data_IF_001259729305
#
_entry.id   IF_001259729305
#
_cell.length_a   1.000
_cell.length_b   1.000
_cell.length_c   1.000
_cell.angle_alpha   90.00
_cell.angle_beta   90.00
_cell.angle_gamma   90.00
#
_symmetry.space_group_name_H-M   'P 1'
#
loop_
_entity.id
_entity.type
_entity.pdbx_description
1 polymer ?
#
# COMPACT_ATOMS: atom_id res chain seq x y z
N UNK A 1 -32.67 7.80 3.83
CA UNK A 1 -32.94 5.59 3.42
C UNK A 1 -32.14 5.02 3.85
N UNK A 2 -31.33 4.40 4.36
CA UNK A 2 -29.69 3.55 4.20
C UNK A 2 -30.53 1.91 3.75
N UNK A 3 -29.81 2.07 2.78
CA UNK A 3 -29.79 -0.07 2.21
C UNK A 3 -29.08 -0.72 2.97
N UNK A 4 -29.78 -1.15 3.68
CA UNK A 4 -28.67 -2.34 4.30
C UNK A 4 -28.63 -3.22 3.30
N UNK A 5 -27.15 -3.52 2.79
CA UNK A 5 -27.16 -4.90 2.13
C UNK A 5 -26.86 -6.15 2.97
N UNK A 6 -27.97 -7.09 3.37
CA UNK A 6 -27.73 -8.04 3.59
C UNK A 6 -26.66 -9.29 3.96
N UNK A 7 -26.02 -9.92 4.79
CA UNK A 7 -24.92 -10.90 4.27
C UNK A 7 -25.48 -11.87 4.45
N UNK A 8 -25.55 -13.06 3.73
CA UNK A 8 -26.26 -14.14 3.75
C UNK A 8 -25.43 -15.02 4.29
N UNK A 9 -25.72 -15.69 5.26
CA UNK A 9 -24.56 -16.46 6.63
C UNK A 9 -24.96 -18.07 5.76
N UNK A 10 -23.49 -18.32 4.83
CA UNK A 10 -23.45 -19.82 4.22
C UNK A 10 -23.44 -20.44 5.68
N UNK A 11 -23.90 -21.45 5.94
CA UNK A 11 -23.79 -22.68 7.42
C UNK A 11 -22.87 -23.44 6.86
N UNK A 12 -21.88 -23.93 7.67
CA UNK A 12 -20.94 -24.93 7.50
C UNK A 12 -21.59 -26.26 7.73
N UNK A 13 -21.90 -26.95 7.06
CA UNK A 13 -22.20 -28.49 7.60
C UNK A 13 -21.07 -29.05 7.58
N UNK A 14 -20.60 -29.35 8.80
CA UNK A 14 -19.97 -30.52 9.06
C UNK A 14 -21.31 -32.26 9.32
N UNK A 15 -20.70 -32.83 8.07
CA UNK A 15 -21.60 -34.46 8.47
C UNK A 15 -20.32 -35.44 8.54
N UNK A 16 -20.68 -35.76 9.86
CA UNK A 16 -19.35 -37.03 10.66
C UNK A 16 -20.38 -38.66 9.70
N UNK A 17 -19.61 -39.08 9.16
CA UNK A 17 -20.20 -40.17 8.77
C UNK A 17 -20.08 -41.48 9.48
N UNK A 18 -20.79 -41.81 10.09
CA UNK A 18 -20.96 -43.20 10.42
C UNK A 18 -21.10 -44.58 9.35
N UNK A 19 -20.15 -45.15 9.65
CA UNK A 19 -20.43 -46.36 8.79
C UNK A 19 -21.35 -47.18 8.43
N UNK A 20 -22.40 -47.34 6.83
CA UNK A 20 -23.13 -48.93 6.84
C UNK A 20 -22.38 -48.37 5.29
N UNK A 21 -21.86 -50.21 5.00
CA UNK A 21 -21.80 -50.14 3.59
C UNK A 21 -23.37 -50.06 2.33
N UNK A 22 -22.78 -48.82 1.84
CA UNK A 22 -23.77 -48.41 0.52
C UNK A 22 -22.82 -48.39 -0.69
N UNK A 23 -23.22 -49.13 -1.93
CA UNK A 23 -22.96 -48.97 -3.17
C UNK A 23 -22.27 -47.84 -3.38
N UNK A 24 -20.92 -48.34 -3.92
CA UNK A 24 -20.00 -46.93 -4.29
C UNK A 24 -20.50 -46.85 -5.48
N UNK A 25 -21.07 -47.20 -6.55
CA UNK A 25 -21.65 -46.09 -7.50
C UNK A 25 -21.94 -44.76 -6.62
N UNK A 26 -23.32 -44.53 -5.96
CA UNK A 26 -23.72 -43.63 -5.02
C UNK A 26 -22.70 -42.95 -4.29
N UNK A 27 -21.79 -43.23 -3.90
CA UNK A 27 -20.87 -43.05 -3.36
C UNK A 27 -19.69 -41.82 -4.18
N UNK A 28 -19.27 -42.59 -5.51
CA UNK A 28 -19.16 -41.37 -6.90
C UNK A 28 -19.60 -40.07 -6.97
N UNK A 29 -21.05 -40.71 -7.42
CA UNK A 29 -21.98 -39.63 -7.91
C UNK A 29 -22.24 -38.64 -6.64
N UNK A 30 -21.73 -38.73 -5.05
CA UNK A 30 -22.23 -37.75 -4.41
C UNK A 30 -20.49 -36.70 -4.13
N UNK A 31 -19.72 -37.80 -4.32
CA UNK A 31 -17.93 -36.09 -4.38
C UNK A 31 -18.27 -35.77 -5.62
N UNK A 32 -18.99 -36.27 -7.60
CA UNK A 32 -18.83 -35.28 -8.29
C UNK A 32 -19.71 -33.92 -7.49
N UNK A 33 -20.84 -34.05 -7.27
CA UNK A 33 -21.65 -33.70 -6.66
C UNK A 33 -21.01 -32.64 -5.74
N UNK A 34 -20.18 -32.72 -4.72
CA UNK A 34 -19.54 -31.78 -4.22
C UNK A 34 -18.71 -31.30 -4.92
N UNK A 35 -17.65 -31.96 -5.66
CA UNK A 35 -16.51 -30.90 -6.37
C UNK A 35 -16.82 -29.64 -6.86
N UNK A 36 -18.27 -30.26 -7.45
CA UNK A 36 -19.01 -29.13 -8.14
C UNK A 36 -19.54 -27.92 -7.39
N UNK A 37 -20.31 -28.04 -5.95
CA UNK A 37 -20.19 -27.53 -5.43
C UNK A 37 -19.24 -26.57 -5.02
N UNK A 38 -17.82 -27.04 -4.84
CA UNK A 38 -17.12 -26.22 -4.14
C UNK A 38 -16.26 -25.95 -5.37
N UNK A 39 -16.21 -25.68 -6.65
CA UNK A 39 -16.32 -25.21 -7.71
C UNK A 39 -17.01 -23.34 -7.89
N UNK A 40 -18.31 -23.96 -7.87
CA UNK A 40 -19.48 -22.99 -7.29
C UNK A 40 -18.93 -21.71 -6.20
N UNK A 41 -18.81 -22.38 -4.98
CA UNK A 41 -18.03 -21.90 -4.24
C UNK A 41 -17.00 -20.87 -4.79
N UNK A 42 -15.63 -21.62 -4.89
CA UNK A 42 -14.20 -21.20 -5.22
C UNK A 42 -14.66 -19.91 -6.37
N UNK A 43 -15.62 -19.87 -6.85
CA UNK A 43 -15.86 -18.83 -8.16
C UNK A 43 -16.94 -17.75 -7.97
N UNK A 44 -17.42 -18.15 -6.77
CA UNK A 44 -18.02 -17.04 -5.89
C UNK A 44 -17.31 -16.39 -5.34
N UNK A 45 -16.58 -16.74 -4.52
CA UNK A 45 -15.00 -16.59 -4.03
C UNK A 45 -14.03 -15.38 -4.25
N UNK A 46 -13.72 -15.72 -5.55
CA UNK A 46 -13.01 -15.18 -7.09
C UNK A 46 -13.70 -13.51 -7.06
N UNK A 47 -15.29 -14.21 -7.58
CA UNK A 47 -15.83 -12.70 -7.85
C UNK A 47 -15.97 -12.18 -6.61
N UNK A 48 -16.07 -12.54 -5.20
CA UNK A 48 -16.48 -11.23 -4.56
C UNK A 48 -14.63 -10.77 -4.18
N UNK A 49 -13.83 -11.37 -4.41
CA UNK A 49 -12.06 -10.50 -4.34
C UNK A 49 -12.17 -9.53 -5.29
N UNK A 50 -12.39 -10.42 -6.70
CA UNK A 50 -12.47 -8.98 -7.88
C UNK A 50 -13.12 -7.70 -7.55
N UNK A 51 -14.27 -7.97 -6.71
CA UNK A 51 -15.59 -6.80 -6.69
C UNK A 51 -14.57 -6.03 -5.41
N UNK A 52 -13.92 -6.69 -4.12
CA UNK A 52 -13.33 -5.81 -3.10
C UNK A 52 -12.19 -5.28 -3.75
N UNK A 53 -11.22 -5.49 -4.76
CA UNK A 53 -9.82 -5.72 -5.46
C UNK A 53 -10.31 -4.37 -5.98
N UNK A 54 -11.53 -4.21 -6.75
CA UNK A 54 -12.13 -2.95 -7.71
C UNK A 54 -12.34 -1.32 -6.67
N UNK A 55 -12.98 -2.24 -5.36
CA UNK A 55 -13.48 -0.85 -4.48
C UNK A 55 -12.01 -0.40 -3.79
N UNK A 56 -10.96 -1.08 -3.75
CA UNK A 56 -9.82 -0.77 -3.04
C UNK A 56 -9.21 -0.03 -4.21
N UNK A 57 -9.00 -0.08 -5.28
CA UNK A 57 -8.70 0.57 -6.63
C UNK A 57 -9.43 2.18 -6.92
N UNK A 58 -10.62 2.14 -6.74
CA UNK A 58 -10.98 3.14 -6.77
C UNK A 58 -11.72 3.99 -5.50
N UNK A 59 -11.10 3.19 -4.31
CA UNK A 59 -10.01 3.85 -2.89
C UNK A 59 -9.16 4.56 -2.94
N UNK A 60 -8.53 4.10 -3.95
CA UNK A 60 -6.90 4.38 -3.82
C UNK A 60 -6.91 5.85 -4.72
N UNK A 61 -7.77 5.86 -6.33
CA UNK A 61 -7.98 6.90 -6.58
C UNK A 61 -8.81 8.14 -5.73
N UNK A 62 -9.58 8.00 -5.01
CA UNK A 62 -10.10 8.98 -4.07
C UNK A 62 -9.00 9.65 -3.34
N UNK A 63 -7.89 8.58 -2.53
CA UNK A 63 -7.28 9.21 -1.98
C UNK A 63 -6.33 9.93 -2.39
N UNK A 64 -5.86 9.58 -3.79
CA UNK A 64 -4.96 10.39 -4.68
C UNK A 64 -5.66 11.53 -4.99
N UNK A 65 -6.70 12.08 -5.54
CA UNK A 65 -6.80 13.09 -5.58
C UNK A 65 -7.47 13.90 -4.33
N UNK A 66 -7.47 13.49 -3.45
CA UNK A 66 -7.56 14.10 -1.66
C UNK A 66 -6.14 14.86 -1.44
N UNK A 67 -5.64 13.82 -1.86
CA UNK A 67 -3.79 14.26 -2.05
C UNK A 67 -3.40 15.51 -2.74
N UNK A 68 -3.77 15.75 -3.81
CA UNK A 68 -3.58 16.50 -4.89
C UNK A 68 -4.61 18.06 -4.52
N UNK A 69 -5.53 17.58 -4.04
CA UNK A 69 -6.35 19.15 -3.17
C UNK A 69 -5.59 19.29 -2.03
N UNK A 70 -4.42 18.31 -1.39
CA UNK A 70 -4.24 18.72 -0.11
C UNK A 70 -2.76 19.75 -0.72
N UNK A 71 -2.19 18.94 -1.32
CA UNK A 71 -1.05 20.32 -2.25
C UNK A 71 -1.70 21.24 -2.75
N UNK A 72 -3.18 21.42 -2.85
CA UNK A 72 -3.37 22.88 -3.90
C UNK A 72 -3.38 23.38 -2.71
N UNK A 73 -4.09 23.41 -1.33
CA UNK A 73 -4.83 23.89 -0.48
C UNK A 73 -3.07 24.47 0.02
N UNK A 74 -1.81 23.64 0.35
CA UNK A 74 -1.25 23.84 0.98
C UNK A 74 -0.01 25.22 0.23
N UNK A 75 0.05 25.09 -0.87
CA UNK A 75 0.18 26.35 -2.08
C UNK A 75 -0.26 27.57 -1.81
N UNK A 76 -2.43 27.09 -1.88
CA UNK A 76 -3.00 28.90 -1.26
C UNK A 76 -2.33 29.19 -0.32
N UNK A 77 -2.08 28.48 0.46
CA UNK A 77 -1.56 29.14 2.39
C UNK A 77 -0.41 29.49 2.37
N UNK A 78 0.77 29.23 1.31
CA UNK A 78 2.06 29.27 1.55
C UNK A 78 1.83 30.78 0.01
N UNK A 79 1.23 31.22 -0.70
CA UNK A 79 1.22 32.25 -1.59
C UNK A 79 -0.19 32.99 -0.62
N UNK A 80 -0.50 32.61 0.18
CA UNK A 80 -1.41 34.09 1.24
C UNK A 80 -0.32 34.36 2.14
N UNK A 81 0.56 33.29 3.02
CA UNK A 81 1.63 33.61 3.54
C UNK A 81 2.30 34.93 3.51
N UNK A 82 3.03 34.81 1.89
CA UNK A 82 3.28 35.60 1.53
C UNK A 82 3.24 37.22 1.11
N UNK A 83 1.94 36.94 0.69
CA UNK A 83 0.83 38.07 0.60
C UNK A 83 0.78 38.71 2.10
N UNK A 84 0.09 38.28 2.66
CA UNK A 84 0.15 38.63 4.25
C UNK A 84 1.80 39.46 4.63
N UNK A 85 3.03 39.14 4.07
CA UNK A 85 4.76 39.73 4.33
C UNK A 85 3.95 40.61 3.45
N UNK A 86 3.46 40.35 2.39
CA UNK A 86 3.92 42.13 0.84
C UNK A 86 2.64 42.64 2.26
N UNK A 87 1.70 42.59 2.71
CA UNK A 87 0.68 43.91 2.99
C UNK A 87 1.09 44.33 4.64
N UNK A 88 2.05 43.31 5.33
CA UNK A 88 3.41 44.41 6.45
C UNK A 88 3.89 45.19 6.18
N UNK A 89 4.49 44.62 5.20
CA UNK A 89 5.40 45.76 4.32
C UNK A 89 4.57 47.06 3.95
N UNK A 90 3.65 47.07 2.59
CA UNK A 90 2.62 47.62 2.37
C UNK A 90 2.53 48.86 3.44
N UNK A 91 1.59 48.07 4.88
CA UNK A 91 1.58 49.02 5.74
C UNK A 91 2.22 49.85 6.28
N UNK A 92 3.74 49.04 6.80
CA UNK A 92 4.46 50.32 7.45
C UNK A 92 5.12 51.37 6.77
N UNK A 93 5.05 51.25 5.12
CA UNK A 93 5.54 51.75 4.23
C UNK A 93 4.42 53.22 4.19
N UNK A 94 3.46 52.34 3.97
CA UNK A 94 2.27 53.56 4.11
C UNK A 94 2.00 54.80 5.49
N UNK A 95 2.08 53.54 6.32
CA UNK A 95 2.26 54.93 8.11
C UNK A 95 3.77 55.67 7.94
N UNK A 96 5.08 55.55 7.24
CA UNK A 96 5.84 56.66 6.87
C UNK A 96 5.34 57.51 6.16
N UNK A 97 4.61 57.45 5.18
CA UNK A 97 3.90 57.84 4.04
C UNK A 97 3.12 59.17 4.87
N UNK A 98 2.44 58.70 5.63
CA UNK A 98 0.58 59.32 6.07
C UNK A 98 1.64 60.69 7.14
N UNK A 99 2.86 59.87 7.89
CA UNK A 99 3.44 60.52 9.18
C UNK A 99 3.96 62.02 8.16
N UNK A 100 4.88 61.99 7.24
CA UNK A 100 5.38 62.84 6.48
C UNK A 100 4.71 63.45 5.72
N UNK A 101 3.42 63.23 5.26
CA UNK A 101 2.50 64.10 4.70
C UNK A 101 1.97 64.60 6.08
N UNK A 102 1.80 64.08 6.83
CA UNK A 102 0.61 64.92 7.85
C UNK A 102 1.95 66.22 8.65
N UNK A 103 3.03 65.91 8.79
CA UNK A 103 4.25 66.77 9.22
C UNK A 103 4.03 67.90 7.73
N UNK A 104 4.10 67.27 6.86
CA UNK A 104 4.18 68.91 5.71
C UNK A 104 2.87 69.54 5.83
N UNK A 105 1.64 68.83 5.79
CA UNK A 105 0.37 69.91 5.61
C UNK A 105 0.24 70.44 7.31
N UNK A 106 1.05 69.82 8.28
CA UNK A 106 0.82 70.59 9.68
C UNK A 106 1.83 72.04 9.43
N UNK A 107 3.23 71.76 8.66
CA UNK A 107 4.18 73.19 8.76
C UNK A 107 3.30 73.82 7.70
N UNK A 108 2.70 73.58 6.51
CA UNK A 108 2.12 74.48 5.38
C UNK A 108 0.80 75.06 6.45
N UNK A 109 -0.24 74.69 7.04
CA UNK A 109 -0.58 75.31 7.72
C UNK A 109 -0.56 76.07 9.38
N UNK A 110 0.68 75.91 9.53
CA UNK A 110 1.36 76.72 10.56
C UNK A 110 2.02 77.38 10.29
N UNK A 111 2.73 77.42 8.87
CA UNK A 111 2.85 78.47 8.08
C UNK A 111 1.74 79.82 7.71
N UNK A 112 1.27 79.29 7.02
CA UNK A 112 -0.45 79.86 6.56
C UNK A 112 -1.15 80.75 8.08
N UNK A 113 -0.69 79.93 8.90
CA UNK A 113 -1.48 80.38 10.32
C UNK A 113 -0.80 81.80 11.18
N UNK A 114 0.92 81.32 11.24
CA UNK A 114 2.13 82.26 11.92
C UNK A 114 2.10 83.41 11.00
N UNK A 115 2.47 82.61 9.54
CA UNK A 115 2.94 84.26 8.47
C UNK A 115 1.40 84.59 7.67
N UNK A 116 0.08 83.97 8.25
CA UNK A 116 -0.77 84.45 7.52
C UNK A 116 -2.08 84.66 9.01
N UNK A 117 -1.98 85.72 9.89
CA UNK A 117 -3.19 86.49 10.11
C UNK A 117 -3.64 87.22 9.25
N UNK A 118 -4.85 86.83 8.62
CA UNK A 118 -5.66 86.41 7.68
C UNK A 118 -5.36 87.91 6.42
N UNK A 119 -5.22 88.42 6.59
CA UNK A 119 -4.47 89.78 5.59
C UNK A 119 -3.13 89.62 5.00
N UNK A 120 -2.53 88.31 5.46
CA UNK A 120 -0.87 88.38 4.61
C UNK A 120 -1.48 87.19 3.46
N UNK A 121 -2.42 86.59 2.99
CA UNK A 121 -2.30 85.79 1.77
C UNK A 121 -3.52 86.52 1.22
N UNK A 122 -4.57 87.53 1.32
CA UNK A 122 -4.43 88.90 0.86
C UNK A 122 -3.69 89.15 0.16
N UNK A 123 -2.23 89.81 1.30
CA UNK A 123 -0.85 90.58 0.95
C UNK A 123 -0.09 90.01 0.15
N UNK A 124 0.17 88.26 -0.16
CA UNK A 124 0.34 88.02 -1.08
C UNK A 124 0.02 88.19 -2.11
N UNK A 125 -0.72 87.86 -2.91
CA UNK A 125 -1.77 88.58 -3.69
C UNK A 125 -1.56 89.66 -4.41
N UNK A 126 -1.83 91.12 -3.41
CA UNK A 126 -2.04 92.14 -3.22
C UNK A 126 -0.35 92.84 -3.17
N UNK A 127 0.01 92.56 -3.00
CA UNK A 127 1.75 92.97 -3.61
C UNK A 127 2.42 91.92 -4.02
N UNK A 128 1.83 91.70 -5.08
CA UNK A 128 2.17 90.99 -6.58
C UNK A 128 2.81 91.91 -7.28
N UNK A 129 3.97 92.23 -7.85
CA UNK A 129 4.63 93.25 -9.20
C UNK A 129 4.07 93.18 -10.20
N UNK A 130 3.12 92.36 -10.35
CA UNK A 130 2.56 92.82 -11.59
C UNK A 130 0.75 91.69 -11.47
N UNK A 131 -0.17 92.10 -12.20
CA UNK A 131 -1.48 91.18 -12.36
C UNK A 131 -0.79 89.49 -12.58
N UNK A 132 -0.17 89.87 -13.50
CA UNK A 132 0.41 88.09 -13.85
C UNK A 132 1.12 87.60 -12.86
N UNK A 133 1.78 87.92 -11.93
CA UNK A 133 2.46 87.58 -10.56
C UNK A 133 1.41 87.00 -9.96
N UNK A 134 0.56 88.02 -9.62
CA UNK A 134 -0.66 87.68 -8.96
C UNK A 134 -1.56 86.35 -9.46
N UNK A 135 -1.66 86.06 -10.54
CA UNK A 135 -2.37 85.23 -11.42
C UNK A 135 -1.39 84.05 -10.98
N UNK A 136 0.18 83.86 -11.51
CA UNK A 136 1.38 82.63 -11.04
C UNK A 136 1.37 82.10 -9.42
N UNK A 137 1.15 83.07 -8.38
CA UNK A 137 1.14 82.98 -7.37
C UNK A 137 -0.25 82.21 -6.76
N UNK A 138 -1.53 82.51 -7.45
CA UNK A 138 -2.74 81.53 -6.96
C UNK A 138 -2.65 80.33 -7.61
N UNK A 139 -2.52 80.76 -8.83
CA UNK A 139 -2.16 79.22 -9.38
C UNK A 139 -1.28 78.25 -8.60
N UNK A 140 -0.01 79.07 -8.01
CA UNK A 140 0.99 77.99 -7.49
C UNK A 140 0.10 77.14 -5.58
N UNK A 141 -0.73 78.78 -5.67
CA UNK A 141 -1.15 78.16 -3.86
C UNK A 141 -2.89 77.35 -4.28
N UNK A 142 -3.04 77.24 -5.34
CA UNK A 142 -3.83 76.64 -5.93
C UNK A 142 -3.14 74.80 -5.87
N UNK A 143 -2.52 75.20 -6.77
CA UNK A 143 -1.76 73.34 -7.17
C UNK A 143 -1.66 72.54 -5.37
N UNK A 144 -1.13 73.48 -5.16
CA UNK A 144 -0.41 73.11 -3.85
C UNK A 144 -1.49 72.52 -2.48
N UNK A 145 -2.35 73.50 -2.56
CA UNK A 145 -3.66 73.08 -2.57
C UNK A 145 -4.89 71.39 -3.01
N UNK A 146 -4.44 71.54 -4.26
CA UNK A 146 -4.86 70.34 -5.39
C UNK A 146 -4.17 69.27 -5.20
N UNK A 147 -2.60 69.00 -4.92
CA UNK A 147 -1.64 68.56 -4.54
C UNK A 147 -1.98 67.83 -3.11
N UNK A 148 -1.84 68.33 -2.12
CA UNK A 148 -2.60 68.10 -0.68
C UNK A 148 -3.33 67.34 -0.83
N UNK A 149 -4.81 68.03 -1.65
CA UNK A 149 -6.19 66.91 -1.13
C UNK A 149 -6.42 65.85 -2.30
N UNK A 150 -5.55 65.85 -3.07
CA UNK A 150 -5.08 64.59 -4.18
C UNK A 150 -4.69 63.86 -3.29
N UNK A 151 -3.35 63.86 -2.73
CA UNK A 151 -2.52 63.11 -1.52
C UNK A 151 -3.33 62.56 -0.69
N UNK A 152 -4.35 62.95 0.00
CA UNK A 152 -4.88 62.83 1.03
C UNK A 152 -5.91 61.69 1.03
N UNK A 153 -6.79 62.13 -0.79
CA UNK A 153 -7.80 60.91 -0.95
C UNK A 153 -6.80 59.81 -1.47
N UNK A 154 -5.54 59.45 -1.99
CA UNK A 154 -4.95 58.66 -2.09
C UNK A 154 -4.48 57.78 -0.66
N UNK A 155 -4.18 58.82 -0.11
CA UNK A 155 -4.06 58.12 1.61
C UNK A 155 -5.46 57.22 1.94
N UNK A 156 -6.75 57.41 1.66
CA UNK A 156 -7.77 57.24 1.70
C UNK A 156 -7.90 55.75 1.09
N UNK A 157 -7.50 56.07 0.02
CA UNK A 157 -7.60 54.70 -1.20
C UNK A 157 -6.73 53.84 -0.79
N UNK A 158 -5.64 53.72 -0.36
CA UNK A 158 -4.61 53.38 0.32
C UNK A 158 -5.29 52.56 1.92
N UNK A 159 -5.93 53.00 2.04
CA UNK A 159 -6.39 52.76 3.58
C UNK A 159 -7.17 51.60 3.22
N UNK A 160 -8.05 51.67 2.46
CA UNK A 160 -9.20 50.74 2.31
C UNK A 160 -8.71 49.73 1.36
N UNK A 161 -8.04 49.97 0.48
CA UNK A 161 -7.30 48.76 -0.15
C UNK A 161 -6.82 47.71 0.89
N UNK A 162 -6.01 48.21 1.94
CA UNK A 162 -5.12 47.92 2.89
C UNK A 162 -6.38 46.83 3.68
N UNK A 163 -7.08 47.39 4.20
CA UNK A 163 -8.33 46.87 4.71
C UNK A 163 -9.18 45.45 4.07
N UNK A 164 -9.61 45.98 2.78
CA UNK A 164 -10.08 45.00 1.94
C UNK A 164 -8.99 43.77 1.75
N UNK A 165 -7.46 43.84 1.59
CA UNK A 165 -6.92 42.83 1.48
C UNK A 165 -6.48 41.95 3.19
N UNK A 166 -6.73 43.24 3.85
CA UNK A 166 -6.75 41.99 5.17
C UNK A 166 -8.08 41.35 5.47
N UNK A 167 -8.93 41.77 5.20
CA UNK A 167 -10.60 41.03 5.00
C UNK A 167 -10.28 40.13 4.14
N UNK A 168 -9.58 40.13 3.51
CA UNK A 168 -9.75 39.53 1.80
C UNK A 168 -8.70 37.99 1.97
N UNK A 169 -7.54 38.29 3.23
CA UNK A 169 -6.44 37.23 3.28
C UNK A 169 -7.38 36.68 4.88
N UNK A 170 -8.27 37.57 5.76
CA UNK A 170 -8.62 36.66 6.86
C UNK A 170 -9.78 35.42 6.58
N UNK A 171 -10.33 36.02 5.29
CA UNK A 171 -11.60 34.83 4.62
C UNK A 171 -11.18 34.08 3.82
N UNK A 172 -9.66 34.11 3.29
CA UNK A 172 -9.19 33.22 2.27
C UNK A 172 -8.50 32.33 3.35
N UNK A 173 -7.72 32.20 4.91
CA UNK A 173 -7.45 31.77 5.63
C UNK A 173 -8.34 30.76 6.49
N UNK A 174 -9.36 31.54 6.70
CA UNK A 174 -10.54 30.74 7.21
C UNK A 174 -11.30 29.40 5.97
N UNK A 175 -11.57 30.02 4.87
CA UNK A 175 -11.44 29.45 4.20
C UNK A 175 -10.79 28.25 3.84
N UNK A 176 -9.55 27.96 3.65
CA UNK A 176 -8.21 26.97 3.63
C UNK A 176 -8.45 26.48 5.21
N UNK A 177 -8.45 26.47 6.53
CA UNK A 177 -8.40 25.65 7.46
C UNK A 177 -9.54 25.22 7.64
N UNK A 178 -10.73 25.27 7.28
CA UNK A 178 -12.13 24.70 6.68
C UNK A 178 -12.18 23.27 5.73
N UNK A 179 -11.28 23.91 4.53
CA UNK A 179 -11.34 22.98 3.45
C UNK A 179 -10.25 21.86 4.09
N UNK A 180 -8.65 22.17 4.72
CA UNK A 180 -8.22 21.39 5.44
C UNK A 180 -8.76 20.49 6.37
N UNK A 181 -9.53 20.73 7.61
CA UNK A 181 -10.30 19.92 8.66
C UNK A 181 -10.98 19.35 7.59
N UNK A 182 -11.91 19.66 6.41
CA UNK A 182 -12.84 18.61 6.03
C UNK A 182 -12.11 17.79 4.77
N UNK A 183 -11.27 17.49 4.47
CA UNK A 183 -10.14 16.77 3.94
C UNK A 183 -9.33 15.88 4.59
N UNK A 184 -9.10 16.37 6.06
CA UNK A 184 -8.13 15.33 6.82
C UNK A 184 -9.22 14.31 7.46
N UNK A 185 -10.17 14.94 7.56
CA UNK A 185 -11.87 13.96 7.69
C UNK A 185 -12.05 12.81 6.83
N UNK A 186 -12.50 13.22 5.78
CA UNK A 186 -12.31 12.22 4.52
C UNK A 186 -11.14 11.81 4.24
N UNK A 187 -10.11 12.12 4.26
CA UNK A 187 -8.66 11.25 4.32
C UNK A 187 -8.60 10.03 5.13
N UNK A 188 -9.21 10.25 6.98
CA UNK A 188 -8.98 9.51 7.93
C UNK A 188 -10.17 8.38 7.62
N UNK A 189 -11.46 8.74 6.53
CA UNK A 189 -12.56 7.81 6.65
C UNK A 189 -12.37 6.85 5.36
N UNK A 190 -11.56 7.13 4.99
CA UNK A 190 -11.11 6.83 3.26
C UNK A 190 -10.10 5.55 3.60
N UNK A 191 -8.86 5.92 4.70
CA UNK A 191 -8.07 5.13 5.11
C UNK A 191 -8.42 3.86 5.96
N UNK A 192 -9.49 4.42 6.62
CA UNK A 192 -9.92 3.59 7.54
C UNK A 192 -10.65 2.39 6.65
N UNK A 193 -11.53 3.16 5.22
CA UNK A 193 -12.20 2.14 4.61
C UNK A 193 -11.07 1.06 3.77
N UNK A 194 -10.07 1.82 3.48
CA UNK A 194 -9.09 0.75 2.96
C UNK A 194 -9.16 -0.37 3.58
N UNK A 195 -8.62 0.19 5.07
CA UNK A 195 -8.18 -1.18 6.12
C UNK A 195 -9.06 -2.14 6.55
N UNK A 196 -10.63 -1.75 6.36
CA UNK A 196 -11.57 -2.99 6.46
C UNK A 196 -11.75 -3.85 5.30
N UNK A 197 -11.40 -3.11 3.94
CA UNK A 197 -11.25 -3.74 2.61
C UNK A 197 -10.41 -4.80 2.62
N UNK A 198 -9.03 -4.37 3.11
CA UNK A 198 -7.75 -5.30 3.18
C UNK A 198 -8.20 -6.41 3.82
N UNK A 199 -8.86 -6.40 4.98
CA UNK A 199 -9.19 -7.13 5.80
C UNK A 199 -10.00 -8.51 5.47
N UNK A 200 -11.19 -7.91 5.05
CA UNK A 200 -12.33 -8.25 4.20
C UNK A 200 -11.63 -9.47 2.45
N UNK A 201 -10.29 -8.76 1.82
CA UNK A 201 -9.76 -9.58 0.64
C UNK A 201 -9.26 -10.52 1.69
N UNK A 202 -8.28 -10.38 2.91
CA UNK A 202 -7.25 -11.15 3.92
C UNK A 202 -8.28 -12.27 4.06
N UNK A 203 -9.55 -11.82 4.44
CA UNK A 203 -10.63 -13.23 4.60
C UNK A 203 -11.11 -13.71 3.46
N UNK A 204 -11.60 -13.26 2.36
CA UNK A 204 -11.93 -13.43 0.90
C UNK A 204 -10.84 -14.87 0.37
N UNK A 205 -9.85 -14.50 0.14
CA UNK A 205 -8.33 -15.27 0.37
C UNK A 205 -8.15 -16.55 1.18
N UNK A 206 -8.19 -16.36 2.14
CA UNK A 206 -8.50 -17.39 3.09
C UNK A 206 -9.16 -18.21 2.99
N UNK A 207 -10.54 -17.91 2.50
CA UNK A 207 -11.41 -18.91 2.34
C UNK A 207 -11.69 -19.72 1.00
N UNK A 208 -11.46 -18.91 0.09
CA UNK A 208 -10.90 -19.36 -1.13
C UNK A 208 -9.69 -20.37 -1.23
N UNK A 209 -8.47 -20.49 -0.29
CA UNK A 209 -7.25 -21.54 0.03
C UNK A 209 -8.39 -22.46 0.59
N UNK A 210 -9.04 -22.52 1.98
CA UNK A 210 -9.60 -23.34 2.46
C UNK A 210 -10.67 -24.07 1.71
N UNK A 211 -11.48 -23.68 0.40
CA UNK A 211 -12.27 -24.40 0.06
C UNK A 211 -11.54 -25.31 -1.16
N UNK A 212 -10.26 -24.22 -1.95
CA UNK A 212 -9.38 -25.14 -2.83
C UNK A 212 -8.97 -26.56 -2.05
N UNK A 213 -8.74 -26.38 -0.91
CA UNK A 213 -7.85 -27.57 0.14
C UNK A 213 -8.87 -28.17 0.13
N UNK A 214 -10.34 -27.77 0.36
CA UNK A 214 -11.17 -29.24 0.43
C UNK A 214 -11.35 -29.90 -0.85
N UNK A 215 -11.53 -28.90 -1.97
CA UNK A 215 -11.75 -29.22 -3.06
C UNK A 215 -10.51 -30.81 -3.65
N UNK A 216 -9.52 -30.37 -3.47
CA UNK A 216 -7.99 -31.23 -3.55
C UNK A 216 -8.15 -32.53 -2.88
N UNK A 217 -8.62 -32.58 -1.65
CA UNK A 217 -9.18 -33.85 -0.64
C UNK A 217 -10.30 -34.61 -1.04
N UNK A 218 -11.45 -34.09 -1.57
CA UNK A 218 -12.51 -34.63 -2.50
C UNK A 218 -12.02 -35.27 -3.67
N UNK A 219 -11.44 -34.85 -4.37
CA UNK A 219 -10.88 -35.19 -5.76
C UNK A 219 -9.23 -36.44 -5.73
N UNK A 220 -8.57 -36.58 -3.83
CA UNK A 220 -7.93 -37.58 -3.86
C UNK A 220 -9.01 -38.89 -3.27
N UNK A 221 -10.18 -38.32 -3.01
CA UNK A 221 -11.08 -39.24 -1.87
C UNK A 221 -11.71 -39.98 -3.20
N UNK A 222 -11.95 -39.60 -4.61
CA UNK A 222 -12.31 -40.02 -6.01
C UNK A 222 -11.89 -40.70 -6.27
N UNK A 223 -10.38 -40.42 -6.55
CA UNK A 223 -9.08 -41.04 -7.11
C UNK A 223 -9.12 -42.45 -6.53
N UNK A 224 -8.91 -42.44 -5.16
CA UNK A 224 -8.65 -43.89 -4.28
C UNK A 224 -10.37 -44.61 -4.50
N UNK A 225 -11.24 -43.94 -4.62
CA UNK A 225 -13.00 -44.63 -4.54
C UNK A 225 -12.95 -45.42 -6.49
N UNK A 226 -12.08 -44.87 -7.38
CA UNK A 226 -12.13 -45.19 -8.73
C UNK A 226 -10.87 -46.02 -8.68
N UNK A 227 -9.75 -46.16 -7.71
CA UNK A 227 -8.78 -47.19 -7.81
C UNK A 227 -9.41 -48.21 -7.09
N UNK A 228 -10.01 -48.06 -6.34
CA UNK A 228 -10.74 -49.32 -5.39
C UNK A 228 -11.76 -50.02 -6.10
N UNK A 229 -12.59 -49.21 -6.70
CA UNK A 229 -13.43 -49.97 -8.16
C UNK A 229 -12.89 -50.99 -8.98
N UNK A 230 -12.03 -50.67 -9.70
CA UNK A 230 -11.03 -50.79 -10.64
C UNK A 230 -10.50 -51.79 -10.17
N UNK A 231 -9.84 -51.89 -8.78
CA UNK A 231 -9.78 -53.50 -8.02
C UNK A 231 -10.32 -54.33 -7.83
N UNK A 232 -11.65 -54.21 -7.28
CA UNK A 232 -12.58 -54.86 -7.17
C UNK A 232 -13.49 -55.49 -8.48
N UNK A 233 -13.56 -54.92 -9.62
CA UNK A 233 -13.69 -55.42 -11.13
C UNK A 233 -12.80 -56.66 -11.39
N UNK A 234 -11.96 -56.08 -11.32
CA UNK A 234 -10.43 -57.20 -11.93
C UNK A 234 -10.30 -58.45 -10.90
N UNK A 235 -10.77 -58.39 -9.83
CA UNK A 235 -10.97 -59.28 -8.94
C UNK A 235 -12.53 -60.54 -9.43
N UNK A 236 -13.42 -59.80 -9.86
CA UNK A 236 -14.46 -60.07 -10.07
C UNK A 236 -14.32 -61.02 -11.62
N UNK A 237 -13.38 -59.93 -12.28
CA UNK A 237 -13.34 -60.56 -13.46
C UNK A 237 -12.70 -62.09 -13.26
N UNK A 238 -11.60 -61.93 -12.61
CA UNK A 238 -10.83 -63.12 -12.10
C UNK A 238 -11.39 -64.31 -11.83
N UNK A 239 -12.28 -64.43 -10.73
CA UNK A 239 -12.85 -65.00 -9.95
C UNK A 239 -14.38 -65.67 -11.12
N UNK A 240 -14.78 -64.90 -11.74
CA UNK A 240 -15.65 -65.20 -12.88
C UNK A 240 -15.14 -66.56 -14.12
N UNK A 241 -13.75 -65.62 -14.83
CA UNK A 241 -12.95 -66.78 -15.03
C UNK A 241 -12.41 -68.11 -15.26
N UNK A 242 -12.42 -68.24 -13.50
CA UNK A 242 -11.76 -69.90 -12.57
C UNK A 242 -13.36 -70.56 -12.53
N UNK A 243 -14.51 -69.67 -11.86
CA UNK A 243 -15.57 -70.62 -11.95
C UNK A 243 -16.03 -70.97 -13.49
N UNK A 244 -16.13 -70.15 -14.73
CA UNK A 244 -16.10 -70.54 -15.82
C UNK A 244 -14.97 -72.14 -16.13
N UNK A 245 -13.85 -72.03 -15.78
CA UNK A 245 -12.92 -73.12 -15.93
C UNK A 245 -13.15 -74.27 -15.40
N UNK A 246 -14.39 -74.14 -14.01
CA UNK A 246 -14.30 -75.43 -13.21
C UNK A 246 -15.32 -76.56 -13.87
N UNK A 247 -16.53 -75.18 -14.74
CA UNK A 247 -17.74 -76.11 -15.38
C UNK A 247 -17.18 -77.15 -16.37
N UNK A 248 -16.20 -76.68 -17.42
CA UNK A 248 -15.61 -77.52 -18.56
C UNK A 248 -14.82 -79.18 -17.90
N UNK A 249 -14.84 -78.98 -16.49
CA UNK A 249 -13.51 -80.06 -16.36
C UNK A 249 -14.65 -81.56 -16.07
N UNK A 250 -15.99 -81.23 -16.29
CA UNK A 250 -17.14 -82.65 -16.03
C UNK A 250 -17.48 -83.17 -16.98
N UNK A 251 -16.80 -82.64 -18.36
CA UNK A 251 -17.41 -83.23 -19.56
C UNK A 251 -15.98 -83.99 -20.24
N UNK A 252 -15.29 -84.34 -20.03
CA UNK A 252 -14.45 -85.76 -20.29
C UNK A 252 -13.46 -86.62 -19.33
N UNK A 253 -14.51 -87.19 -19.39
CA UNK A 253 -13.99 -88.48 -19.01
C UNK A 253 -14.86 -90.12 -19.66
N UNK A 254 -15.19 -90.52 -20.96
CA UNK A 254 -15.21 -91.38 -21.23
C UNK A 254 -15.27 -90.98 -23.01
N UNK A 255 -14.22 -91.56 -23.59
CA UNK A 255 -14.33 -92.38 -24.63
C UNK A 255 -12.14 -92.77 -24.72
N UNK A 256 -11.92 -93.51 -24.62
CA UNK A 256 -10.30 -93.97 -24.72
C UNK A 256 -10.78 -95.38 -26.02
N UNK A 257 -9.96 -94.83 -27.04
CA UNK A 257 -9.56 -96.15 -28.39
C UNK A 257 -9.79 -95.88 -29.59
N UNK A 258 -8.38 -96.12 -30.47
CA UNK A 258 -8.04 -96.66 -31.63
C UNK A 258 -8.61 -95.46 -32.75
N UNK A 259 -7.67 -95.50 -33.58
CA UNK A 259 -6.61 -96.09 -34.51
C UNK A 259 -5.50 -94.91 -35.30
N UNK A 260 -4.33 -95.52 -35.01
CA UNK A 260 -3.18 -95.81 -35.90
C UNK A 260 -3.08 -95.21 -37.51
N UNK A 261 -2.04 -94.27 -38.60
CA UNK A 261 -0.73 -94.74 -38.56
C UNK A 261 0.08 -93.69 -39.15
N UNK A 262 0.93 -93.71 -39.11
CA UNK A 262 2.09 -93.33 -40.46
C UNK A 262 2.66 -92.12 -40.53
N UNK A 263 4.11 -92.37 -40.44
CA UNK A 263 5.19 -91.92 -41.47
C UNK A 263 5.98 -90.82 -41.16
N UNK A 264 6.97 -90.32 -40.63
CA UNK A 264 8.52 -90.25 -40.97
C UNK A 264 8.68 -89.17 -42.71
N UNK A 265 9.78 -88.34 -42.32
CA UNK A 265 11.04 -88.08 -41.87
C UNK A 265 11.70 -86.92 -42.42
N UNK A 266 12.71 -86.71 -41.89
CA UNK A 266 13.52 -85.17 -42.24
C UNK A 266 13.26 -83.76 -42.35
N UNK A 267 13.77 -82.85 -42.21
CA UNK A 267 15.44 -82.72 -41.92
C UNK A 267 15.48 -81.14 -40.51
N UNK A 268 16.15 -81.35 -40.17
CA UNK A 268 17.28 -80.40 -39.42
C UNK A 268 18.11 -79.74 -40.40
N UNK A 269 19.13 -78.36 -39.88
CA UNK A 269 19.14 -77.89 -38.39
C UNK A 269 18.75 -76.61 -39.01
N UNK A 270 19.14 -75.23 -37.60
CA UNK A 270 20.47 -75.20 -37.07
C UNK A 270 20.33 -73.97 -36.04
N UNK A 271 21.21 -74.19 -34.65
CA UNK A 271 21.43 -73.20 -34.32
C UNK A 271 20.55 -72.18 -33.63
N UNK A 272 21.22 -72.50 -32.39
CA UNK A 272 21.79 -72.11 -31.04
C UNK A 272 22.06 -70.83 -30.78
N UNK A 273 22.33 -70.19 -29.52
CA UNK A 273 22.42 -70.67 -28.19
C UNK A 273 22.30 -69.75 -27.31
N UNK A 274 21.49 -70.05 -25.88
CA UNK A 274 21.83 -70.58 -25.01
C UNK A 274 22.66 -68.61 -24.17
N UNK A 275 22.30 -68.22 -22.32
CA UNK A 275 22.36 -68.87 -21.82
C UNK A 275 21.73 -68.85 -20.65
N UNK A 276 21.19 -69.26 -19.11
CA UNK A 276 21.35 -69.24 -18.09
C UNK A 276 20.62 -67.64 -17.25
N UNK A 277 19.72 -68.53 -16.66
CA UNK A 277 19.51 -68.23 -15.20
C UNK A 277 20.53 -69.20 -14.40
N UNK A 278 20.45 -69.14 -13.15
CA UNK A 278 18.84 -68.68 -12.21
C UNK A 278 19.50 -67.99 -10.91
N UNK A 279 18.17 -67.69 -10.28
CA UNK A 279 17.96 -67.85 -8.64
C UNK A 279 18.91 -67.57 -7.42
N UNK A 280 18.56 -67.19 -6.29
CA UNK A 280 17.16 -66.89 -5.15
C UNK A 280 17.54 -66.40 -4.06
N UNK A 281 16.79 -65.88 -3.55
CA UNK A 281 17.13 -66.11 -1.84
C UNK A 281 17.59 -65.70 -0.56
N UNK A 282 17.58 -65.08 0.44
CA UNK A 282 17.72 -64.43 1.46
C UNK A 282 17.94 -64.98 2.55
N UNK A 283 18.24 -65.18 4.14
CA UNK A 283 18.84 -63.51 4.76
C UNK A 283 20.19 -64.35 5.80
N UNK A 284 20.72 -62.77 6.28
CA UNK A 284 21.22 -63.64 7.73
C UNK A 284 22.23 -64.24 7.93
N UNK A 285 23.37 -64.44 9.12
CA UNK A 285 23.96 -63.18 10.54
C UNK A 285 25.39 -63.76 10.55
N UNK A 286 26.06 -62.59 10.84
CA UNK A 286 26.71 -62.58 12.37
C UNK A 286 28.22 -62.60 12.42
N UNK A 287 29.35 -61.88 13.18
CA UNK A 287 30.16 -62.05 14.24
C UNK A 287 31.77 -61.91 13.67
N UNK A 288 32.15 -60.89 14.30
CA UNK A 288 33.39 -60.83 15.04
C UNK A 288 33.88 -59.40 15.75
N UNK A 289 33.92 -59.41 17.64
CA UNK A 289 33.76 -58.79 18.43
C UNK A 289 35.45 -58.04 18.37
N UNK A 290 35.68 -56.85 19.03
CA UNK A 290 35.88 -56.91 20.10
C UNK A 290 35.18 -55.67 20.84
N UNK A 291 35.31 -55.56 22.46
CA UNK A 291 35.09 -55.02 23.75
C UNK A 291 35.65 -54.20 24.16
N UNK A 292 35.86 -52.69 24.91
CA UNK A 292 35.49 -52.67 26.62
C UNK A 292 35.58 -51.32 26.56
N UNK A 293 34.87 -51.19 27.49
CA UNK A 293 34.13 -50.40 28.28
C UNK A 293 33.64 -48.76 28.42
N UNK A 294 32.22 -48.57 29.14
CA UNK A 294 31.93 -46.94 29.19
C UNK A 294 31.91 -47.43 31.19
N UNK A 295 31.30 -46.32 31.46
CA UNK A 295 30.08 -45.41 31.26
C UNK A 295 30.37 -44.13 32.23
N UNK A 296 29.66 -42.56 31.81
CA UNK A 296 28.81 -42.12 30.91
C UNK A 296 28.47 -41.18 31.44
N UNK A 297 28.06 -40.50 30.35
CA UNK A 297 26.23 -39.05 30.61
C UNK A 297 27.24 -37.93 30.19
N UNK A 298 26.52 -37.36 28.92
CA UNK A 298 25.72 -36.36 28.07
C UNK A 298 27.03 -35.14 27.59
N UNK A 299 26.84 -35.26 26.31
CA UNK A 299 27.27 -34.41 25.04
C UNK A 299 28.24 -33.22 25.47
N UNK A 300 28.80 -33.00 24.56
CA UNK A 300 29.70 -31.50 24.22
C UNK A 300 29.41 -31.18 22.74
N UNK A 301 29.53 -30.56 22.09
CA UNK A 301 30.67 -28.80 22.23
C UNK A 301 30.26 -27.93 21.13
N UNK A 302 29.94 -27.09 21.36
CA UNK A 302 30.17 -25.83 20.79
C UNK A 302 31.04 -25.52 19.16
N UNK A 303 30.40 -25.03 18.39
CA UNK A 303 31.10 -24.29 17.37
C UNK A 303 31.12 -22.58 17.67
N UNK A 304 32.12 -22.02 17.10
CA UNK A 304 32.51 -20.54 17.84
C UNK A 304 31.39 -19.65 17.14
N UNK A 305 30.26 -19.00 17.80
CA UNK A 305 29.69 -17.86 17.33
C UNK A 305 30.36 -16.94 17.16
N UNK A 306 30.24 -15.85 15.71
CA UNK A 306 30.68 -14.62 15.65
C UNK A 306 29.56 -14.10 16.27
N UNK A 307 30.21 -13.10 16.86
CA UNK A 307 28.83 -11.92 18.04
C UNK A 307 28.40 -11.50 16.82
N UNK A 308 27.45 -12.02 16.53
CA UNK A 308 25.87 -10.97 15.86
C UNK A 308 25.41 -10.05 16.66
N UNK A 309 26.27 -9.00 16.90
CA UNK A 309 25.60 -8.01 17.79
C UNK A 309 24.26 -7.45 16.99
N UNK A 310 23.12 -7.37 18.42
CA UNK A 310 22.04 -7.00 17.98
C UNK A 310 21.60 -5.88 17.41
N UNK A 311 20.63 -5.98 16.29
CA UNK A 311 20.50 -4.61 15.56
C UNK A 311 20.08 -3.54 16.70
N UNK A 312 20.57 -2.34 15.83
CA UNK A 312 20.35 -0.88 16.67
C UNK A 312 19.53 -0.61 16.50
N UNK A 313 18.75 -0.72 17.54
CA UNK A 313 17.40 -0.06 18.02
C UNK A 313 16.93 1.53 18.01
N UNK A 314 16.15 2.24 17.89
CA UNK A 314 15.84 3.41 18.20
C UNK A 314 14.43 3.75 18.29
N UNK A 315 13.76 4.89 19.60
CA UNK A 315 12.90 5.26 19.97
C UNK A 315 11.47 5.72 18.76
N UNK A 316 12.10 5.99 17.81
CA UNK A 316 11.39 6.36 16.33
C UNK A 316 10.27 5.21 16.12
N UNK A 317 8.96 5.93 16.43
CA UNK A 317 8.00 5.61 15.78
C UNK A 317 7.86 4.33 14.31
N UNK A 318 7.87 5.07 13.43
CA UNK A 318 8.49 4.91 11.96
C UNK A 318 8.98 3.49 11.62
N UNK A 319 10.47 3.78 12.44
CA UNK A 319 11.32 3.08 12.51
C UNK A 319 10.17 1.58 13.17
N UNK A 320 9.91 1.83 14.54
CA UNK A 320 9.53 0.69 15.16
C UNK A 320 8.22 0.10 14.59
N UNK A 321 7.36 0.76 13.83
CA UNK A 321 6.51 0.61 12.98
C UNK A 321 6.63 -0.31 11.80
N UNK A 322 7.85 -0.29 11.20
CA UNK A 322 8.38 -0.74 10.03
C UNK A 322 8.69 -2.38 10.91
N UNK A 323 9.84 -2.40 11.60
CA UNK A 323 10.44 -2.86 12.20
C UNK A 323 8.89 -4.36 12.72
N UNK A 324 7.32 -4.20 13.03
CA UNK A 324 6.93 -4.69 13.48
C UNK A 324 5.97 -5.26 11.95
N UNK A 325 6.08 -4.32 10.77
CA UNK A 325 5.56 -4.68 9.98
C UNK A 325 6.43 -6.29 8.96
N UNK A 326 7.93 -5.78 9.42
CA UNK A 326 8.98 -6.95 8.71
C UNK A 326 8.60 -8.13 9.31
N UNK A 327 8.65 -8.04 10.62
CA UNK A 327 8.25 -9.22 11.72
C UNK A 327 7.05 -9.90 11.44
N UNK A 328 6.10 -9.64 10.41
CA UNK A 328 4.55 -10.37 11.15
C UNK A 328 4.78 -10.58 9.36
N UNK A 329 5.85 -10.26 8.37
CA UNK A 329 6.16 -11.18 7.21
C UNK A 329 7.54 -11.53 7.28
N UNK A 330 7.32 -12.32 8.25
CA UNK A 330 9.03 -13.49 8.40
C UNK A 330 9.87 -12.73 8.58
N UNK A 331 10.32 -11.49 7.55
CA UNK A 331 11.59 -10.70 7.58
C UNK A 331 12.41 -10.69 9.26
N UNK A 332 13.51 -10.56 8.48
CA UNK A 332 14.35 -9.70 9.63
C UNK A 332 14.33 -8.56 9.68
N UNK A 333 14.43 -8.22 11.15
CA UNK A 333 14.04 -6.74 11.32
C UNK A 333 15.69 -6.12 10.75
N UNK A 334 15.53 -4.51 11.03
CA UNK A 334 16.38 -3.59 10.26
C UNK A 334 16.73 -3.02 11.55
N UNK A 335 18.16 -2.65 11.42
CA UNK A 335 18.63 -1.95 12.31
C UNK A 335 18.70 -0.43 11.83
N UNK A 336 18.82 0.56 12.94
CA UNK A 336 18.43 2.30 12.78
C UNK A 336 19.84 2.66 12.66
N UNK A 337 19.77 3.67 11.25
CA UNK A 337 21.11 3.83 10.74
C UNK A 337 20.88 5.81 10.99
N UNK A 338 21.79 6.47 11.70
CA UNK A 338 21.41 7.75 12.79
C UNK A 338 22.09 8.66 11.36
N UNK A 339 22.89 8.07 10.27
CA UNK A 339 23.05 8.46 8.48
C UNK A 339 22.38 8.77 7.91
N UNK A 340 21.67 7.49 7.50
CA UNK A 340 20.32 7.91 6.99
C UNK A 340 19.24 8.66 7.63
N UNK A 341 18.87 8.60 8.52
CA UNK A 341 17.75 9.85 9.08
C UNK A 341 18.39 11.40 9.02
N UNK A 342 19.61 11.13 9.03
CA UNK A 342 20.08 12.66 8.61
C UNK A 342 19.94 12.76 7.59
N UNK A 343 20.63 12.02 6.46
CA UNK A 343 20.11 11.80 4.98
C UNK A 343 18.59 12.30 4.85
N UNK A 344 17.87 11.25 5.22
CA UNK A 344 16.28 11.97 4.78
C UNK A 344 15.80 12.84 5.50
N UNK A 345 16.31 13.73 6.83
CA UNK A 345 15.82 14.81 7.08
C UNK A 345 16.06 15.64 6.25
N UNK A 346 17.64 15.83 5.71
CA UNK A 346 17.77 16.88 4.84
C UNK A 346 17.34 16.79 3.28
N UNK A 347 16.86 15.60 2.93
CA UNK A 347 15.98 15.49 1.80
C UNK A 347 14.75 15.71 1.76
N UNK A 348 13.97 15.67 3.18
CA UNK A 348 12.62 16.01 3.13
C UNK A 348 12.71 17.46 3.34
N UNK A 349 13.61 18.57 3.56
CA UNK A 349 13.64 19.74 3.63
C UNK A 349 13.78 20.15 2.71
N UNK A 350 14.07 19.77 1.50
CA UNK A 350 13.76 20.21 0.32
C UNK A 350 12.45 19.77 -0.70
N UNK A 351 11.64 19.11 0.21
CA UNK A 351 9.86 19.05 -0.18
C UNK A 351 9.09 20.04 0.58
N UNK A 352 9.21 20.89 1.11
CA UNK A 352 8.68 21.96 2.12
C UNK A 352 7.37 22.16 1.40
N UNK A 353 7.92 22.79 -0.30
CA UNK A 353 6.19 22.88 -0.86
C UNK A 353 5.74 21.75 -1.85
N UNK A 354 6.34 20.14 -0.93
CA UNK A 354 4.88 19.02 -1.79
C UNK A 354 5.74 19.21 -3.08
N UNK A 355 6.70 19.32 -3.47
CA UNK A 355 7.56 18.67 -4.79
C UNK A 355 8.13 17.96 -4.70
N UNK A 356 8.06 16.56 -5.38
CA UNK A 356 8.78 15.42 -5.59
C UNK A 356 10.23 15.71 -6.56
N UNK A 357 11.32 15.61 -5.64
CA UNK A 357 12.54 15.42 -7.07
C UNK A 357 12.13 14.65 -7.89
N UNK A 358 12.76 14.66 -9.25
CA UNK A 358 12.72 13.95 -10.41
C UNK A 358 13.16 12.63 -10.01
N UNK A 359 14.66 12.75 -9.19
CA UNK A 359 15.25 11.67 -9.04
C UNK A 359 15.18 10.74 -8.12
N UNK A 360 13.75 10.88 -7.45
CA UNK A 360 13.01 10.25 -6.66
C UNK A 360 12.51 8.79 -7.47
N UNK A 361 12.18 8.75 -8.44
CA UNK A 361 11.50 8.09 -9.41
C UNK A 361 12.57 6.43 -9.91
N UNK A 362 13.94 7.01 -9.29
CA UNK A 362 15.04 6.07 -10.21
C UNK A 362 15.80 5.90 -8.60
N UNK A 363 15.28 5.77 -7.54
CA UNK A 363 15.79 5.67 -6.27
C UNK A 363 14.88 4.61 -5.92
N UNK A 364 15.87 3.11 -5.40
CA UNK A 364 15.17 1.99 -4.81
C UNK A 364 15.49 1.83 -3.60
N UNK A 365 16.04 3.07 -3.39
CA UNK A 365 16.61 3.43 -1.29
C UNK A 365 15.61 4.21 -0.68
N UNK A 366 14.52 4.59 -1.66
CA UNK A 366 14.06 5.79 -0.68
C UNK A 366 12.90 5.87 -0.97
N UNK A 367 11.52 6.30 0.15
CA UNK A 367 10.24 6.14 0.04
C UNK A 367 9.69 7.43 0.64
N UNK A 368 9.09 8.07 0.15
CA UNK A 368 8.17 9.80 0.13
C UNK A 368 6.89 9.40 0.86
N UNK A 369 6.54 10.81 1.98
CA UNK A 369 5.06 10.47 2.01
C UNK A 369 5.07 12.02 2.14
N UNK A 370 3.72 12.28 2.35
CA UNK A 370 3.49 14.05 2.44
C UNK A 370 1.93 13.19 3.41
N UNK A 371 1.99 14.80 4.76
CA UNK A 371 0.44 14.68 5.06
C UNK A 371 0.13 13.26 5.93
N UNK A 372 1.09 12.59 6.69
CA UNK A 372 0.64 10.99 7.17
C UNK A 372 1.64 11.45 8.34
N UNK A 373 0.45 11.37 9.30
CA UNK A 373 1.57 10.88 10.71
C UNK A 373 3.12 9.95 10.93
N UNK A 374 3.75 9.97 11.75
CA UNK A 374 5.02 9.13 11.67
C UNK A 374 4.40 8.05 12.23
N UNK A 375 4.92 6.88 12.31
CA UNK A 375 4.88 5.62 12.52
C UNK A 375 3.62 4.86 12.08
N UNK A 376 3.29 3.98 12.29
CA UNK A 376 1.96 3.03 11.94
C UNK A 376 1.67 3.77 11.07
N UNK A 377 1.13 5.19 10.86
CA UNK A 377 -0.06 5.54 9.85
C UNK A 377 0.67 5.55 8.22
N UNK A 378 1.86 6.07 8.74
CA UNK A 378 2.60 6.25 7.40
C UNK A 378 3.33 5.08 6.67
N UNK A 379 3.33 3.81 7.49
CA UNK A 379 3.72 2.57 7.09
C UNK A 379 2.93 2.01 6.40
N UNK A 380 1.82 1.88 6.79
CA UNK A 380 0.26 1.13 6.43
C UNK A 380 0.11 1.74 5.41
N UNK A 381 0.09 3.30 5.24
CA UNK A 381 -0.39 3.75 3.94
C UNK A 381 0.98 3.74 2.69
N UNK A 382 1.95 3.61 2.96
CA UNK A 382 2.86 2.38 1.80
C UNK A 382 2.62 1.22 1.45
N UNK A 383 2.40 0.29 2.76
CA UNK A 383 2.22 -1.21 2.40
C UNK A 383 0.67 -1.35 1.69
N UNK A 384 -0.44 -0.52 1.98
CA UNK A 384 -1.65 -0.73 1.14
C UNK A 384 -1.69 -0.29 -0.06
N UNK A 385 -0.75 0.74 -0.59
CA UNK A 385 -0.70 1.14 -1.65
C UNK A 385 -0.25 0.18 -2.76
N UNK A 386 -1.20 -0.01 -3.89
CA UNK A 386 -1.26 -0.74 -5.04
C UNK A 386 -1.26 -0.40 -6.51
N UNK A 387 -2.02 0.92 -7.04
CA UNK A 387 -1.32 1.70 -8.05
C UNK A 387 -0.49 2.65 -8.07
N UNK A 388 1.17 2.20 -7.60
CA UNK A 388 1.95 2.88 -8.22
C UNK A 388 2.63 2.48 -9.61
N UNK A 389 3.40 3.70 -9.77
CA UNK A 389 4.09 3.25 -10.88
C UNK A 389 5.23 2.88 -11.18
N UNK A 390 5.57 1.64 -10.50
CA UNK A 390 6.60 0.57 -10.44
C UNK A 390 6.31 -1.03 -11.07
N UNK A 391 7.42 -2.12 -11.42
CA UNK A 391 7.31 -3.32 -12.12
C UNK A 391 6.25 -4.01 -11.43
N UNK A 392 5.88 -3.85 -10.05
CA UNK A 392 5.49 -5.12 -9.34
C UNK A 392 3.86 -4.25 -9.22
N UNK A 393 3.72 -3.03 -9.38
CA UNK A 393 2.53 -2.25 -8.70
C UNK A 393 2.28 -1.66 -7.27
N UNK A 394 3.78 -1.80 -6.67
CA UNK A 394 3.46 -1.89 -5.33
C UNK A 394 4.72 -1.17 -4.42
N UNK A 395 5.35 -0.29 -5.49
CA UNK A 395 6.72 -0.14 -5.45
C UNK A 395 7.26 0.63 -3.98
N UNK A 396 6.26 1.27 -2.59
CA UNK A 396 6.75 1.59 -1.47
C UNK A 396 6.26 0.33 -0.44
N UNK A 397 5.43 -0.50 -1.20
CA UNK A 397 5.47 -2.23 -0.25
C UNK A 397 6.78 -2.90 -0.18
N UNK A 398 7.11 -3.42 -1.96
CA UNK A 398 8.01 -3.44 -1.98
C UNK A 398 9.89 -2.83 -1.16
N UNK A 399 9.85 -1.96 -0.88
CA UNK A 399 10.86 -0.92 -0.08
C UNK A 399 10.79 -1.54 1.20
N UNK A 400 9.46 -1.81 1.98
CA UNK A 400 9.04 -2.21 2.99
C UNK A 400 9.33 -3.20 3.46
N UNK A 401 9.35 -4.07 2.36
CA UNK A 401 9.08 -5.84 2.35
C UNK A 401 10.77 -6.16 1.83
N UNK A 402 11.56 -5.22 1.95
CA UNK A 402 12.67 -5.83 0.37
C UNK A 402 13.33 -6.71 1.85
N UNK A 403 13.89 -7.90 1.53
CA UNK A 403 14.66 -8.75 2.16
C UNK A 403 16.26 -8.24 1.93
N UNK A 404 16.64 -7.81 1.37
CA UNK A 404 17.76 -7.29 1.12
C UNK A 404 18.26 -5.78 2.18
N UNK A 405 17.35 -5.26 2.57
CA UNK A 405 17.57 -4.35 3.36
C UNK A 405 17.73 -4.49 4.82
N UNK A 406 18.94 -4.15 5.18
CA UNK A 406 19.59 -3.82 7.07
C UNK A 406 19.61 -3.29 7.67
N UNK A 407 19.35 -1.68 6.70
CA UNK A 407 19.08 -0.34 8.01
C UNK A 407 18.36 0.21 7.64
N UNK A 408 17.91 1.07 8.21
CA UNK A 408 16.92 2.36 7.62
C UNK A 408 17.24 3.61 8.27
N UNK A 409 16.92 4.90 8.15
CA UNK A 409 16.37 6.10 8.44
C UNK A 409 15.56 6.62 8.31
N UNK A 410 14.28 7.42 9.26
CA UNK A 410 13.84 8.15 8.86
C UNK A 410 13.81 9.98 9.19
N UNK A 411 13.17 10.63 8.34
CA UNK A 411 13.72 12.18 8.30
C UNK A 411 12.18 12.78 8.46
N UNK A 412 11.65 13.88 9.08
CA UNK A 412 10.45 14.65 9.37
C UNK A 412 10.82 15.67 9.00
N UNK A 413 10.19 16.43 8.30
CA UNK A 413 10.35 17.89 7.83
C UNK A 413 8.73 18.71 7.56
N UNK A 414 7.72 19.60 8.57
CA UNK A 414 6.84 19.60 8.32
C UNK A 414 6.00 18.46 8.63
N UNK A 415 5.22 18.12 6.95
CA UNK A 415 4.32 17.19 6.60
C UNK A 415 5.01 16.24 5.81
N UNK A 416 6.26 16.37 5.55
CA UNK A 416 6.51 15.40 5.16
C UNK A 416 7.74 14.44 5.56
N UNK A 417 7.64 13.18 5.25
CA UNK A 417 8.30 12.03 5.86
C UNK A 417 9.38 11.15 4.56
N UNK A 418 10.41 10.75 5.16
CA UNK A 418 11.62 10.58 3.92
C UNK A 418 11.62 8.95 4.54
N UNK A 419 11.97 8.22 4.17
CA UNK A 419 12.65 6.92 4.44
C UNK A 419 13.48 6.34 3.39
N UNK A 420 14.56 6.35 4.36
CA UNK A 420 16.23 5.48 3.60
C UNK A 420 16.64 3.84 3.87
N UNK A 421 17.13 3.86 2.89
CA UNK A 421 17.58 2.38 3.44
C UNK A 421 19.02 1.75 2.56
N UNK A 422 19.33 0.70 3.28
CA UNK A 422 20.76 0.51 2.63
C UNK A 422 20.61 -1.13 3.09
#
# INVERSE_FOLDING_TARGET
>A
MVKKKRWSLVAVCMITVAGTMMPISSLAETVDKKIKQQDQEISALKEKQNGITSQITELEEEIASIFDEGIALNKQKTNLAQESEQLKKDIVALDVRINKRTEAIRKQGRNVQVNGQGTQILDILLNSKSISDAVGRAQAISSILTANNELVEQQKQDKLLIEDKKTTIENNLTSIEEASTKLEKKKENLIAKQADLNVLKAKAESETSGAENAKNSLLKQQQEALKAQVATEAKNKEEKKVAASSDSSKATEKQSVQKEESSETTTAPSTSNNTEEPSSSKPEENITDNNTNNPGTTKPSETPDVPVTPPATSGDATFQALNALRAAHGLSPVSWDAGLAASATSRASLMQDFQIPSDHWNRGDEVIAFMFAPGNSVIMAWYNETNMVSPSGTGHRDWELNPGMTRVGFGYVGDVIVGHSA
#
